data_IF_103457374176
#
_entry.id   IF_103457374176
#
_cell.length_a   1.000
_cell.length_b   1.000
_cell.length_c   1.000
_cell.angle_alpha   90.00
_cell.angle_beta   90.00
_cell.angle_gamma   90.00
#
_symmetry.space_group_name_H-M   'P 1'
#
loop_
_entity.id
_entity.type
_entity.pdbx_description
1 polymer ?
#
# COMPACT_ATOMS: atom_id res chain seq x y z
N UNK A 1 -77.47 -51.94 23.12
CA UNK A 1 -76.70 -51.60 24.18
C UNK A 1 -75.30 -50.87 22.79
N UNK A 2 -75.37 -49.39 23.24
CA UNK A 2 -74.24 -48.69 22.49
C UNK A 2 -73.22 -48.53 23.60
N UNK A 3 -72.09 -48.42 23.08
CA UNK A 3 -70.74 -48.41 24.31
C UNK A 3 -69.75 -46.80 23.73
N UNK A 4 -70.49 -46.28 24.87
CA UNK A 4 -69.63 -44.83 24.78
C UNK A 4 -68.26 -45.25 25.32
N UNK A 5 -66.98 -44.20 24.54
CA UNK A 5 -65.90 -44.02 25.44
C UNK A 5 -65.42 -42.39 25.20
N UNK A 6 -65.64 -41.94 26.21
CA UNK A 6 -65.27 -40.19 25.98
C UNK A 6 -63.49 -40.57 25.47
N UNK A 7 -63.40 -39.23 24.15
CA UNK A 7 -61.91 -38.93 23.79
C UNK A 7 -61.46 -37.67 24.95
N UNK A 8 -60.56 -37.28 25.53
CA UNK A 8 -59.87 -36.42 26.24
C UNK A 8 -59.12 -35.88 25.13
N UNK A 9 -59.51 -34.70 25.11
CA UNK A 9 -58.72 -33.41 24.12
C UNK A 9 -57.56 -32.51 24.99
N UNK A 10 -56.59 -33.07 24.82
CA UNK A 10 -55.72 -32.27 25.70
C UNK A 10 -55.33 -30.77 24.30
N UNK A 11 -55.77 -29.47 25.27
CA UNK A 11 -55.21 -28.34 24.73
C UNK A 11 -54.11 -28.29 24.76
N UNK A 12 -53.11 -28.04 23.73
CA UNK A 12 -51.69 -27.43 23.75
C UNK A 12 -51.57 -26.05 23.39
N UNK A 13 -51.18 -25.08 24.75
CA UNK A 13 -51.36 -23.74 24.69
C UNK A 13 -49.87 -23.19 23.73
N UNK A 14 -49.74 -23.01 22.77
CA UNK A 14 -48.18 -22.53 21.70
C UNK A 14 -48.32 -21.29 22.17
N UNK A 15 -47.10 -20.50 23.41
CA UNK A 15 -46.36 -19.48 23.65
C UNK A 15 -45.81 -19.43 22.41
N UNK A 16 -46.38 -18.02 21.20
CA UNK A 16 -45.55 -17.78 20.58
C UNK A 16 -44.17 -16.74 20.73
N UNK A 17 -42.70 -17.07 21.39
CA UNK A 17 -42.17 -15.78 21.52
C UNK A 17 -41.77 -15.20 20.12
N UNK A 18 -41.55 -13.93 20.12
CA UNK A 18 -41.21 -13.10 19.08
C UNK A 18 -39.63 -13.24 18.91
N UNK A 19 -38.86 -13.96 17.88
CA UNK A 19 -37.30 -13.83 17.47
C UNK A 19 -37.45 -12.72 17.05
N UNK A 20 -36.73 -11.07 18.25
CA UNK A 20 -35.98 -10.43 17.74
C UNK A 20 -35.07 -10.57 16.90
N UNK A 21 -35.08 -10.67 16.11
CA UNK A 21 -33.42 -10.25 15.09
C UNK A 21 -32.76 -9.17 15.26
N UNK A 22 -31.50 -9.32 16.58
CA UNK A 22 -30.74 -8.02 16.97
C UNK A 22 -29.98 -8.18 15.41
N UNK A 23 -30.33 -6.99 14.63
CA UNK A 23 -29.88 -6.21 14.07
C UNK A 23 -28.01 -5.65 14.53
N UNK A 24 -27.18 -6.55 13.82
CA UNK A 24 -25.78 -6.51 14.20
C UNK A 24 -25.31 -4.60 13.80
N UNK A 25 -25.03 -3.71 14.94
CA UNK A 25 -24.55 -2.48 14.66
C UNK A 25 -24.00 -2.30 13.79
N UNK A 26 -23.51 -1.44 12.66
CA UNK A 26 -22.76 -1.22 11.33
C UNK A 26 -21.44 -1.10 12.00
N UNK A 27 -20.79 -1.57 11.68
CA UNK A 27 -19.25 -2.09 12.19
C UNK A 27 -18.91 -0.22 11.59
N UNK A 28 -18.08 -0.36 13.00
CA UNK A 28 -17.77 1.59 13.19
C UNK A 28 -16.67 1.81 12.02
N UNK A 29 -16.61 2.95 11.39
CA UNK A 29 -15.88 3.34 10.37
C UNK A 29 -14.58 3.13 10.40
N UNK A 30 -13.65 2.54 9.61
CA UNK A 30 -12.52 1.85 9.64
C UNK A 30 -11.63 3.27 9.78
N UNK A 31 -10.60 3.78 11.16
CA UNK A 31 -9.69 4.52 11.58
C UNK A 31 -9.20 4.72 10.02
N UNK A 32 -9.29 5.86 9.38
CA UNK A 32 -8.16 6.24 7.85
C UNK A 32 -6.57 6.28 8.57
N UNK A 33 -6.19 5.68 8.27
CA UNK A 33 -4.60 5.35 8.41
C UNK A 33 -3.82 6.56 7.83
N UNK A 34 -3.13 7.38 8.88
CA UNK A 34 -2.37 8.79 8.32
C UNK A 34 -0.90 8.06 7.42
N UNK A 35 -0.63 8.73 6.52
CA UNK A 35 0.00 8.45 5.06
C UNK A 35 1.36 8.65 5.76
N UNK A 36 1.31 9.46 6.58
CA UNK A 36 3.09 9.85 7.39
C UNK A 36 3.37 8.54 8.48
N UNK A 37 2.31 7.97 9.09
CA UNK A 37 2.88 7.07 10.16
C UNK A 37 3.80 5.93 9.59
N UNK A 38 4.89 6.04 10.34
CA UNK A 38 5.19 4.53 10.19
C UNK A 38 4.70 3.70 10.71
N UNK A 39 3.66 2.36 9.69
CA UNK A 39 2.92 1.50 9.74
C UNK A 39 3.10 -0.05 8.63
N UNK A 40 3.82 -1.02 9.75
CA UNK A 40 4.29 -2.24 8.47
C UNK A 40 2.89 -2.48 7.66
N UNK A 41 3.04 -3.14 6.16
CA UNK A 41 1.87 -3.49 5.80
C UNK A 41 1.79 -4.57 6.41
N UNK A 42 0.41 -4.92 6.94
CA UNK A 42 -0.16 -5.82 7.46
C UNK A 42 -1.84 -6.22 7.42
N UNK A 43 -2.32 -7.16 7.91
CA UNK A 43 -4.03 -7.57 8.48
C UNK A 43 -4.52 -6.84 9.66
N UNK A 44 -5.38 -6.43 9.49
CA UNK A 44 -6.14 -5.90 10.47
C UNK A 44 -5.91 -6.29 12.01
N UNK A 45 -5.58 -6.89 12.53
CA UNK A 45 -4.89 -7.45 13.94
C UNK A 45 -3.54 -7.46 13.77
N UNK A 46 -2.39 -6.40 12.79
CA UNK A 46 -1.51 -6.39 12.63
C UNK A 46 -0.14 -7.56 12.53
N UNK A 47 -0.77 -8.11 12.25
CA UNK A 47 0.23 -9.60 11.55
C UNK A 47 0.96 -9.11 10.29
N UNK A 48 2.20 -8.51 10.51
CA UNK A 48 2.61 -8.21 9.53
C UNK A 48 2.72 -9.22 8.01
N UNK A 49 2.75 -8.69 6.65
CA UNK A 49 2.74 -9.27 5.38
C UNK A 49 3.77 -10.01 5.68
N UNK A 50 3.87 -11.68 5.59
CA UNK A 50 5.40 -12.56 5.21
C UNK A 50 5.95 -12.01 3.88
N UNK A 51 5.47 -11.11 2.50
CA UNK A 51 6.27 -10.99 1.63
C UNK A 51 6.82 -9.87 1.90
N UNK A 52 6.51 -8.67 2.59
CA UNK A 52 6.56 -7.47 3.11
C UNK A 52 8.15 -7.75 3.62
N UNK A 53 7.78 -8.39 4.67
CA UNK A 53 8.65 -8.52 5.81
C UNK A 53 9.66 -9.37 5.43
N UNK A 54 9.57 -10.55 4.30
CA UNK A 54 11.04 -10.90 3.62
C UNK A 54 11.79 -10.09 2.51
N UNK A 55 11.23 -9.29 1.53
CA UNK A 55 11.53 -8.29 1.12
C UNK A 55 12.23 -7.19 1.97
N UNK A 56 11.66 -6.63 3.35
CA UNK A 56 12.37 -5.79 3.98
C UNK A 56 13.80 -6.59 4.28
N UNK A 57 13.57 -7.55 4.52
CA UNK A 57 14.92 -8.39 5.63
C UNK A 57 16.34 -8.58 4.34
N UNK A 58 15.34 -8.99 3.37
CA UNK A 58 16.43 -8.91 1.74
C UNK A 58 17.21 -7.23 1.53
N UNK A 59 16.60 -6.46 1.47
CA UNK A 59 17.34 -4.67 1.78
C UNK A 59 18.03 -4.41 2.89
N UNK A 60 17.23 -5.12 4.43
CA UNK A 60 18.89 -4.92 5.51
C UNK A 60 19.81 -5.74 5.06
N UNK A 61 19.89 -7.22 4.36
CA UNK A 61 21.52 -7.85 3.86
C UNK A 61 21.79 -7.05 2.55
N UNK A 62 21.12 -6.68 1.82
CA UNK A 62 21.60 -6.24 0.62
C UNK A 62 22.67 -5.27 0.84
N UNK A 63 21.82 -4.04 1.97
CA UNK A 63 22.34 -2.89 2.31
C UNK A 63 23.56 -3.14 3.53
N UNK A 64 23.80 -4.03 4.09
CA UNK A 64 25.21 -4.96 4.79
C UNK A 64 26.10 -5.28 3.59
N UNK A 65 25.31 -5.73 2.86
CA UNK A 65 26.74 -6.41 1.42
C UNK A 65 27.39 -5.14 0.74
N UNK A 66 26.79 -4.39 0.76
CA UNK A 66 27.90 -3.07 0.18
C UNK A 66 28.37 -3.21 -1.44
N UNK A 67 29.15 -2.41 -1.84
CA UNK A 67 28.76 -1.10 -1.94
C UNK A 67 27.05 -0.82 -2.74
N UNK A 68 26.63 0.37 -2.62
CA UNK A 68 25.29 1.17 -3.29
C UNK A 68 25.54 2.76 -3.71
N UNK A 69 25.97 2.28 -4.82
CA UNK A 69 26.10 4.14 -5.11
C UNK A 69 25.01 4.61 -6.06
N UNK A 70 23.91 4.01 -6.76
CA UNK A 70 22.43 4.29 -6.51
C UNK A 70 21.41 3.67 -6.53
N UNK A 71 20.54 3.98 -5.22
CA UNK A 71 19.49 3.59 -4.53
C UNK A 71 17.99 3.89 -5.37
N UNK A 72 17.37 2.87 -5.75
CA UNK A 72 15.77 2.88 -6.19
C UNK A 72 15.06 2.70 -5.13
N UNK A 73 14.51 3.54 -4.84
CA UNK A 73 13.33 3.35 -3.55
C UNK A 73 12.28 3.75 -3.76
N UNK A 74 10.93 2.87 -3.49
CA UNK A 74 9.39 3.08 -3.73
C UNK A 74 8.40 1.10 -3.85
N UNK A 75 7.27 1.67 -4.66
CA UNK A 75 6.53 0.70 -4.51
C UNK A 75 6.96 -0.50 -6.06
N UNK A 76 5.75 -1.02 -6.28
CA UNK A 76 5.45 -2.12 -7.60
C UNK A 76 6.21 -1.38 -8.87
N UNK A 77 6.56 -0.45 -9.30
CA UNK A 77 6.91 0.15 -10.37
C UNK A 77 8.46 0.42 -10.08
N UNK A 78 8.80 0.75 -9.31
CA UNK A 78 10.67 0.44 -8.13
C UNK A 78 10.87 -1.11 -8.88
N UNK A 79 10.12 -2.07 -8.10
CA UNK A 79 10.51 -3.54 -7.84
C UNK A 79 10.39 -4.03 -9.20
N UNK A 80 9.26 -3.52 -9.99
CA UNK A 80 9.47 -3.60 -11.60
C UNK A 80 11.00 -3.82 -12.67
N UNK A 81 11.68 -3.37 -11.70
CA UNK A 81 13.01 -2.93 -12.26
C UNK A 81 14.15 -4.20 -12.37
N UNK A 82 13.25 -4.92 -11.11
CA UNK A 82 14.20 -6.19 -10.74
C UNK A 82 13.76 -7.75 -12.08
N UNK A 83 13.42 -7.46 -12.76
CA UNK A 83 12.19 -8.60 -13.76
C UNK A 83 13.40 -8.88 -14.69
N UNK A 84 14.02 -10.46 -14.34
CA UNK A 84 14.67 -10.88 -15.05
C UNK A 84 14.67 -10.97 -16.56
N UNK A 85 13.19 -10.57 -17.02
CA UNK A 85 13.23 -11.03 -18.58
C UNK A 85 13.24 -9.69 -19.14
N UNK A 86 13.91 -8.31 -18.37
CA UNK A 86 14.24 -6.87 -19.09
C UNK A 86 15.95 -6.72 -17.88
N UNK A 87 15.93 -7.65 -17.10
CA UNK A 87 17.91 -7.61 -16.42
C UNK A 87 18.80 -6.54 -17.37
N UNK A 88 19.02 -7.29 -18.27
CA UNK A 88 19.64 -6.35 -19.52
C UNK A 88 19.52 -4.52 -19.47
N UNK A 89 18.29 -4.35 -19.71
CA UNK A 89 18.59 -2.69 -19.28
C UNK A 89 18.81 -2.10 -18.08
N UNK A 90 18.80 -2.86 -16.71
CA UNK A 90 18.63 -2.49 -16.16
C UNK A 90 20.26 -2.72 -15.45
N UNK A 91 21.36 -3.77 -16.16
CA UNK A 91 22.39 -3.71 -16.03
C UNK A 91 23.31 -2.21 -17.26
N UNK A 92 22.30 -2.61 -18.31
CA UNK A 92 23.37 -1.53 -19.51
C UNK A 92 22.91 -0.18 -18.55
N UNK A 93 22.33 0.31 -17.86
CA UNK A 93 22.02 1.53 -17.43
C UNK A 93 22.67 1.82 -16.16
N UNK A 94 22.54 0.83 -15.24
CA UNK A 94 22.42 1.16 -13.97
C UNK A 94 23.86 0.04 -13.14
N UNK A 95 24.05 -1.12 -13.90
CA UNK A 95 25.31 -1.95 -13.45
C UNK A 95 26.91 -1.90 -13.06
N UNK A 96 27.43 -0.60 -13.72
CA UNK A 96 28.36 -0.26 -13.17
C UNK A 96 28.10 0.92 -12.03
N UNK A 97 26.94 1.74 -11.64
CA UNK A 97 27.00 2.28 -10.37
C UNK A 97 26.24 1.21 -9.14
N UNK A 98 26.69 -0.11 -9.03
CA UNK A 98 26.37 -1.20 -7.48
C UNK A 98 24.77 -0.38 -7.76
N UNK A 99 24.34 -0.76 -8.57
CA UNK A 99 22.79 -0.32 -7.92
C UNK A 99 22.10 -1.09 -7.08
N UNK A 100 20.69 -0.60 -6.51
CA UNK A 100 20.43 -1.93 -5.36
C UNK A 100 18.73 -1.19 -5.59
N UNK A 101 17.70 -2.13 -5.81
CA UNK A 101 16.26 -1.60 -5.82
C UNK A 101 15.56 -2.21 -4.49
N UNK A 102 14.96 -1.05 -4.19
CA UNK A 102 14.20 -1.46 -2.13
C UNK A 102 12.81 -1.27 -2.91
N UNK A 103 12.45 -1.40 -3.79
CA UNK A 103 11.10 -1.35 -4.47
C UNK A 103 10.01 -2.71 -3.93
N UNK A 104 9.04 -2.66 -3.15
CA UNK A 104 8.03 -3.35 -2.92
C UNK A 104 6.33 -3.27 -3.35
N UNK A 105 6.21 -4.38 -4.01
CA UNK A 105 4.60 -4.36 -4.59
C UNK A 105 3.39 -3.49 -3.94
N UNK A 106 2.69 -2.62 -4.18
CA UNK A 106 1.28 -2.34 -3.23
C UNK A 106 2.15 -1.40 -2.27
N UNK A 107 2.88 -1.03 -2.08
CA UNK A 107 3.93 0.09 -0.80
C UNK A 107 2.87 1.52 -1.24
N UNK A 108 3.01 2.08 0.24
CA UNK A 108 2.26 3.07 0.32
C UNK A 108 2.93 3.77 0.68
N UNK A 109 3.46 5.14 1.30
CA UNK A 109 4.15 6.36 1.62
C UNK A 109 4.73 5.82 2.96
N UNK A 110 3.14 5.43 4.08
CA UNK A 110 3.50 4.75 5.58
C UNK A 110 4.34 3.69 5.36
N UNK A 111 4.15 2.71 4.71
CA UNK A 111 4.85 1.71 4.68
C UNK A 111 6.36 1.99 4.33
N UNK A 112 6.61 2.74 3.33
CA UNK A 112 8.35 3.16 3.66
C UNK A 112 8.71 4.03 4.67
N UNK A 113 8.20 4.74 4.91
CA UNK A 113 8.38 5.30 6.28
C UNK A 113 9.04 4.94 7.15
N UNK A 114 8.11 3.39 7.89
CA UNK A 114 8.28 2.21 8.38
C UNK A 114 9.61 1.42 7.82
N UNK A 115 9.98 1.17 6.87
CA UNK A 115 11.31 0.33 5.75
C UNK A 115 11.98 1.19 6.91
N UNK A 116 12.62 2.81 6.43
CA UNK A 116 13.35 3.12 6.33
C UNK A 116 13.24 3.25 8.33
N UNK A 117 12.86 3.82 8.86
CA UNK A 117 12.72 3.66 10.06
C UNK A 117 13.26 2.15 10.54
N UNK A 118 12.83 1.60 10.11
CA UNK A 118 13.57 0.30 10.86
C UNK A 118 14.67 -0.15 9.45
N UNK A 119 15.62 0.57 9.27
CA UNK A 119 17.09 0.49 9.08
C UNK A 119 17.46 0.16 7.92
N UNK A 120 16.91 0.25 6.94
CA UNK A 120 17.00 0.10 5.08
C UNK A 120 17.87 1.42 4.67
N UNK A 121 18.39 2.14 5.35
CA UNK A 121 19.08 3.11 5.11
C UNK A 121 19.96 3.75 5.78
N UNK A 122 20.47 2.54 6.91
CA UNK A 122 21.30 2.72 7.95
C UNK A 122 22.90 2.26 7.38
N UNK A 123 23.62 3.19 7.16
CA UNK A 123 25.00 2.24 7.03
C UNK A 123 25.20 2.55 5.94
N UNK A 124 24.39 2.52 4.76
CA UNK A 124 24.70 2.92 3.67
C UNK A 124 24.75 4.64 2.80
N UNK A 125 25.71 4.36 1.86
CA UNK A 125 26.54 6.14 1.36
C UNK A 125 25.62 5.97 -0.13
N UNK A 126 24.83 5.71 -0.63
CA UNK A 126 24.47 6.35 -2.51
C UNK A 126 25.06 7.49 -2.80
N UNK A 127 25.24 7.70 -3.89
CA UNK A 127 25.63 8.97 -4.46
C UNK A 127 24.15 9.37 -5.31
N UNK A 128 23.29 9.21 -5.14
CA UNK A 128 21.70 9.17 -5.67
C UNK A 128 20.78 8.13 -5.28
N UNK A 129 20.01 9.11 -4.37
CA UNK A 129 18.46 8.39 -3.87
C UNK A 129 17.42 8.23 -5.38
N UNK A 130 16.60 7.46 -6.28
CA UNK A 130 15.77 7.62 -7.06
C UNK A 130 14.89 7.31 -6.38
N UNK A 131 13.50 7.93 -6.08
CA UNK A 131 12.52 8.07 -5.60
C UNK A 131 11.12 8.22 -5.88
N UNK A 132 10.31 7.15 -6.48
CA UNK A 132 9.29 7.31 -6.57
C UNK A 132 7.76 6.42 -5.80
N UNK A 133 6.84 7.18 -5.37
CA UNK A 133 5.87 6.56 -4.34
C UNK A 133 4.62 7.55 -4.44
N UNK A 134 3.71 6.93 -4.05
CA UNK A 134 2.38 7.35 -3.58
C UNK A 134 1.35 7.08 -4.47
N UNK A 135 1.25 6.66 -5.87
CA UNK A 135 -0.01 5.60 -6.74
C UNK A 135 -0.54 4.57 -6.02
N UNK A 136 -0.28 4.02 -4.83
CA UNK A 136 -1.48 3.36 -3.83
C UNK A 136 -1.71 4.04 -3.13
N UNK A 137 -1.57 5.49 -2.53
CA UNK A 137 -2.57 5.75 -1.64
C UNK A 137 -3.25 6.71 -2.63
N UNK A 138 -4.09 6.70 -3.77
CA UNK A 138 -4.97 7.03 -4.63
C UNK A 138 -6.48 6.34 -4.69
N UNK A 139 -6.43 5.62 -4.19
CA UNK A 139 -7.42 4.57 -3.63
C UNK A 139 -8.68 5.52 -3.15
N UNK A 140 -9.83 5.27 -3.53
CA UNK A 140 -11.02 5.77 -3.30
C UNK A 140 -11.35 5.90 -1.02
N UNK A 141 -11.86 6.64 -0.57
CA UNK A 141 -12.41 6.56 0.54
C UNK A 141 -12.64 5.41 1.09
N UNK A 142 -12.76 4.66 2.76
CA UNK A 142 -11.59 5.13 3.51
C UNK A 142 -10.18 4.69 3.44
N UNK A 143 -10.01 4.51 2.39
CA UNK A 143 -8.22 3.77 2.36
C UNK A 143 -7.24 4.40 1.54
N UNK A 144 -7.83 5.35 1.00
CA UNK A 144 -6.89 6.71 0.19
C UNK A 144 -7.00 7.64 0.79
N UNK A 145 -5.60 8.58 0.63
CA UNK A 145 -5.17 9.66 0.91
C UNK A 145 -5.79 10.83 0.03
N UNK A 146 -5.72 12.22 0.66
CA UNK A 146 -5.35 13.11 -0.84
C UNK A 146 -3.95 13.45 -1.29
N UNK A 147 -4.49 14.56 -2.25
CA UNK A 147 -2.83 14.68 -2.19
C UNK A 147 -1.91 15.59 -1.81
N UNK A 148 -2.57 16.25 -0.68
CA UNK A 148 -2.03 16.86 -0.02
C UNK A 148 -1.21 15.97 1.24
N UNK A 149 -1.93 14.85 1.51
CA UNK A 149 -1.39 14.14 2.54
C UNK A 149 -0.18 13.15 2.07
N UNK A 150 -0.54 12.40 0.90
CA UNK A 150 0.39 12.05 0.34
C UNK A 150 1.77 12.94 -0.27
N UNK A 151 1.81 14.19 -0.54
CA UNK A 151 2.45 15.00 -0.69
C UNK A 151 3.40 15.45 0.66
N UNK A 152 2.66 15.53 1.81
CA UNK A 152 3.16 15.96 3.11
C UNK A 152 4.02 14.53 3.22
N UNK A 153 3.51 13.31 3.21
CA UNK A 153 4.42 12.34 3.53
C UNK A 153 5.49 11.87 2.54
N UNK A 154 4.99 12.12 1.16
CA UNK A 154 6.72 12.08 0.24
C UNK A 154 7.90 13.01 0.90
N UNK A 155 7.54 14.16 1.21
CA UNK A 155 8.56 15.01 1.73
C UNK A 155 9.17 14.60 3.13
N UNK A 156 8.07 14.20 3.86
CA UNK A 156 8.67 13.25 5.41
C UNK A 156 9.91 12.57 4.88
N UNK A 157 9.29 11.33 3.96
CA UNK A 157 10.23 10.48 2.86
C UNK A 157 11.75 11.09 2.45
N UNK A 158 11.58 12.38 1.95
CA UNK A 158 12.84 13.17 1.11
C UNK A 158 13.68 13.58 2.95
N UNK A 159 13.28 14.07 3.74
CA UNK A 159 13.59 14.12 5.10
C UNK A 159 14.17 13.35 5.88
N UNK A 160 13.57 12.35 5.79
CA UNK A 160 14.28 11.21 6.30
C UNK A 160 15.60 10.29 5.07
N UNK A 161 15.54 10.55 4.09
CA UNK A 161 16.24 9.91 3.19
C UNK A 161 17.81 10.92 3.64
N UNK A 162 17.45 12.19 3.73
CA UNK A 162 18.42 13.26 4.15
C UNK A 162 19.09 13.30 5.10
N UNK A 163 18.09 12.81 6.39
CA UNK A 163 19.08 12.50 6.92
C UNK A 163 19.92 11.28 7.85
N UNK A 164 19.31 10.24 7.10
CA UNK A 164 20.24 8.81 7.09
C UNK A 164 21.03 8.84 5.93
N UNK A 165 21.39 9.18 4.82
CA UNK A 165 21.89 9.27 3.98
C UNK A 165 22.31 11.02 3.29
N UNK A 166 23.25 12.03 4.18
CA UNK A 166 23.44 12.83 4.52
C UNK A 166 23.93 13.99 2.94
N UNK A 167 24.95 12.61 2.18
CA UNK A 167 25.22 12.95 1.25
C UNK A 167 24.86 12.64 -0.02
N UNK A 168 23.81 11.50 -0.06
CA UNK A 168 22.86 11.52 -1.24
C UNK A 168 22.11 12.30 -1.88
N UNK A 169 22.10 12.79 -3.49
CA UNK A 169 21.46 13.34 -3.88
C UNK A 169 19.80 12.78 -4.31
N UNK A 170 18.67 13.50 -3.62
CA UNK A 170 17.52 13.01 -4.11
C UNK A 170 16.70 12.91 -5.57
N UNK A 171 16.69 12.48 -6.38
CA UNK A 171 15.63 12.31 -7.37
C UNK A 171 14.49 11.65 -6.79
N UNK A 172 13.55 12.82 -6.65
CA UNK A 172 11.92 12.18 -6.73
C UNK A 172 11.27 12.23 -8.06
N UNK A 173 10.82 11.31 -8.06
CA UNK A 173 10.17 11.31 -9.80
C UNK A 173 8.92 11.60 -9.42
N UNK A 174 8.01 12.20 -10.37
CA UNK A 174 6.57 12.84 -10.50
C UNK A 174 5.92 10.95 -10.19
N UNK A 175 4.48 11.49 -10.16
CA UNK A 175 3.74 9.52 -10.28
C UNK A 175 3.19 9.74 -11.02
N UNK A 176 3.13 8.20 -12.08
CA UNK A 176 2.66 8.45 -13.43
C UNK A 176 1.23 8.23 -13.63
N UNK A 177 0.97 8.67 -14.34
CA UNK A 177 -0.66 8.25 -14.85
C UNK A 177 -1.34 6.86 -14.83
N UNK A 178 -2.43 6.84 -14.70
CA UNK A 178 -2.76 5.39 -14.05
C UNK A 178 -3.74 5.06 -15.20
N UNK A 179 -4.11 4.04 -15.97
CA UNK A 179 -5.06 3.26 -16.76
C UNK A 179 -6.32 2.63 -15.97
N UNK A 180 -7.03 2.62 -16.67
CA UNK A 180 -8.46 1.45 -16.33
C UNK A 180 -7.81 -0.06 -16.47
N UNK A 181 -8.14 -0.82 -15.19
CA UNK A 181 -8.01 -2.25 -15.47
C UNK A 181 -8.83 -2.87 -15.52
N UNK A 182 -8.52 -4.27 -16.40
CA UNK A 182 -9.48 -5.01 -16.76
C UNK A 182 -9.89 -5.58 -15.48
N UNK A 183 -10.96 -6.14 -15.32
CA UNK A 183 -11.58 -7.48 -14.50
C UNK A 183 -11.07 -8.69 -14.79
N UNK A 184 -11.29 -9.88 -13.95
CA UNK A 184 -11.13 -10.78 -14.34
C UNK A 184 -11.36 -11.98 -15.10
N UNK A 185 -12.43 -11.31 -15.91
CA UNK A 185 -12.93 -11.39 -17.10
C UNK A 185 -12.26 -10.90 -18.56
N UNK A 186 -11.16 -9.78 -18.42
CA UNK A 186 -11.10 -9.17 -19.31
C UNK A 186 -11.19 -7.89 -19.73
N UNK A 187 -12.58 -7.72 -19.20
CA UNK A 187 -13.15 -6.35 -19.87
C UNK A 187 -13.05 -5.22 -18.49
N UNK A 188 -12.60 -4.27 -19.05
CA UNK A 188 -12.70 -2.55 -18.82
C UNK A 188 -13.95 -2.29 -18.61
N UNK A 189 -14.47 -1.98 -17.52
CA UNK A 189 -16.05 -1.65 -17.29
C UNK A 189 -15.76 0.50 -16.64
N UNK A 190 -16.99 0.47 -17.40
CA UNK A 190 -17.41 2.32 -17.02
C UNK A 190 -16.47 2.77 -15.36
N UNK A 191 -16.73 2.08 -14.49
CA UNK A 191 -16.65 2.24 -13.22
C UNK A 191 -14.79 2.12 -13.01
N UNK A 192 -14.09 1.59 -13.43
CA UNK A 192 -12.64 0.82 -13.76
C UNK A 192 -12.56 2.40 -14.66
N UNK A 193 -12.76 2.46 -15.53
CA UNK A 193 -12.59 3.79 -16.22
C UNK A 193 -12.25 5.39 -15.28
N UNK A 194 -13.60 5.22 -14.45
CA UNK A 194 -14.40 6.27 -13.74
C UNK A 194 -13.04 6.21 -12.59
N UNK A 195 -12.83 5.33 -11.71
CA UNK A 195 -11.85 5.61 -10.77
C UNK A 195 -10.11 5.50 -11.15
N UNK A 196 -9.46 5.02 -12.81
CA UNK A 196 -8.97 5.82 -12.96
C UNK A 196 -8.63 7.35 -13.48
N UNK A 197 -9.58 7.66 -13.73
CA UNK A 197 -9.63 8.86 -14.36
C UNK A 197 -9.57 9.30 -12.67
N UNK A 198 -10.42 9.40 -11.41
CA UNK A 198 -10.16 9.66 -10.72
C UNK A 198 -9.01 9.81 -9.83
N UNK A 199 -8.02 8.81 -9.64
CA UNK A 199 -6.69 8.38 -9.43
C UNK A 199 -5.99 9.37 -10.05
N UNK A 200 -6.03 9.57 -11.29
CA UNK A 200 -5.22 10.08 -12.01
C UNK A 200 -5.21 12.12 -11.55
N UNK A 201 -6.25 12.29 -11.13
CA UNK A 201 -6.61 13.46 -10.74
C UNK A 201 -6.15 13.77 -9.62
N UNK A 202 -6.26 12.64 -8.70
CA UNK A 202 -5.40 12.99 -7.45
C UNK A 202 -3.91 12.77 -7.71
N UNK A 203 -3.40 12.16 -8.71
CA UNK A 203 -2.18 11.88 -9.12
C UNK A 203 -1.18 12.98 -9.49
N UNK A 204 -2.07 13.86 -10.65
CA UNK A 204 -1.95 15.43 -11.00
C UNK A 204 -1.60 16.03 -9.83
N UNK A 205 -2.38 16.55 -8.94
CA UNK A 205 -2.57 16.97 -7.64
C UNK A 205 -1.46 16.73 -6.99
N UNK A 206 -1.33 15.57 -7.20
CA UNK A 206 0.28 15.19 -6.03
C UNK A 206 1.44 15.80 -6.59
N UNK A 207 1.87 15.60 -7.87
CA UNK A 207 2.56 15.94 -8.57
C UNK A 207 2.97 17.48 -9.04
N UNK A 208 1.45 18.35 -8.69
CA UNK A 208 1.95 19.63 -8.53
C UNK A 208 2.74 20.23 -7.21
N UNK A 209 2.27 19.30 -6.03
CA UNK A 209 2.91 19.82 -4.59
C UNK A 209 4.13 18.82 -4.80
N UNK A 210 4.64 17.97 -5.47
CA UNK A 210 5.96 17.46 -5.21
C UNK A 210 6.53 18.06 -5.97
N UNK A 211 5.94 19.09 -7.03
CA UNK A 211 7.18 20.24 -7.75
C UNK A 211 7.63 21.09 -7.34
N UNK A 212 7.09 21.39 -5.90
CA UNK A 212 7.84 22.73 -4.90
C UNK A 212 7.97 22.13 -4.05
N UNK A 213 8.83 21.15 -4.11
CA UNK A 213 9.88 20.31 -2.99
C UNK A 213 11.24 21.08 -3.22
N UNK A 214 11.89 21.36 -2.67
CA UNK A 214 13.54 21.57 -3.27
C UNK A 214 14.18 20.76 -2.27
#
# INVERSE_FOLDING_TARGET
MKNFRPALSALILAALVPLVFAQTPPAAPAKKIDASAPIAKGDANGVINPNFQKAHESFLARGKAGPIDVLFLGDSITAGWANSARAHIWESFYGKNQPANFGIGGDQTQHVIWRIENGELDGIKPKVTVLMLGTNNTSAAPSGHTAAEIAAADKKIVELIRAKIPGTKVLLLAIFPRGARKNPQGVITDDAITDAARRTEVINAVNVELAKLD
#
